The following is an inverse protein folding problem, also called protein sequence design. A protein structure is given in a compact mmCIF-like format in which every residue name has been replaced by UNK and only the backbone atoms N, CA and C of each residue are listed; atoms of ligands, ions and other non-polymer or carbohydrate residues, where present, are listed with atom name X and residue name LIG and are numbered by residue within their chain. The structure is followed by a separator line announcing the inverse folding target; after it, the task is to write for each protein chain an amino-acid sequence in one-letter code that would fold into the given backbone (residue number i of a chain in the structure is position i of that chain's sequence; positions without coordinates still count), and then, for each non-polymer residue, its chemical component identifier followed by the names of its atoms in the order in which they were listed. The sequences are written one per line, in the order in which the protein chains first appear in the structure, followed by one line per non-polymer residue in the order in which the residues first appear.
data_IF_166655478122
#
_entry.id   IF_166655478122
#
_cell.length_a   1.000
_cell.length_b   1.000
_cell.length_c   1.000
_cell.angle_alpha   90.00
_cell.angle_beta   90.00
_cell.angle_gamma   90.00
#
_symmetry.space_group_name_H-M   'P 1'
#
loop_
_entity.id
_entity.type
_entity.pdbx_description
1 polymer ?
#
# COMPACT_ATOMS: atom_id res chain seq x y z
N UNK A 1 -12.05 36.33 22.94
CA UNK A 1 -13.30 35.66 22.34
C UNK A 1 -12.50 35.59 20.45
N UNK A 2 -12.93 36.96 20.30
CA UNK A 2 -12.22 37.22 18.48
C UNK A 2 -10.89 36.01 18.42
N UNK A 3 -9.78 36.48 19.27
CA UNK A 3 -8.66 35.50 18.70
C UNK A 3 -8.76 33.83 18.90
N UNK A 4 -9.30 33.41 19.31
CA UNK A 4 -9.40 31.97 20.13
C UNK A 4 -10.71 31.83 18.02
N UNK A 5 -11.45 32.49 17.92
CA UNK A 5 -12.52 31.90 16.65
C UNK A 5 -11.67 32.38 15.93
N UNK A 6 -11.01 32.95 15.35
CA UNK A 6 -10.02 33.11 14.30
C UNK A 6 -8.75 32.02 14.19
N UNK A 7 -8.52 31.18 15.74
CA UNK A 7 -7.26 30.23 15.67
C UNK A 7 -7.84 29.00 15.14
N UNK A 8 -9.08 28.33 15.62
CA UNK A 8 -9.94 27.75 15.11
C UNK A 8 -10.24 27.61 14.02
N UNK A 9 -10.64 28.44 13.30
CA UNK A 9 -10.35 28.97 11.80
C UNK A 9 -9.52 28.25 11.18
N UNK A 10 -8.02 28.67 11.51
CA UNK A 10 -6.97 28.81 10.71
C UNK A 10 -6.83 26.83 11.24
N UNK A 11 -6.67 26.46 12.61
CA UNK A 11 -6.93 24.79 12.21
C UNK A 11 -7.23 24.23 11.38
N UNK A 12 -8.94 24.61 11.50
CA UNK A 12 -9.99 24.29 10.29
C UNK A 12 -9.35 24.13 8.82
N UNK A 13 -8.43 25.20 8.38
CA UNK A 13 -8.40 25.15 7.04
C UNK A 13 -7.12 24.45 7.10
N UNK A 14 -6.16 24.19 7.70
CA UNK A 14 -4.88 23.10 8.14
C UNK A 14 -5.57 21.55 8.03
N UNK A 15 -6.93 21.20 8.40
CA UNK A 15 -7.31 20.27 8.53
C UNK A 15 -7.96 19.91 7.40
N UNK A 16 -9.12 20.61 6.92
CA UNK A 16 -9.20 20.65 5.56
C UNK A 16 -8.38 20.31 4.52
N UNK A 17 -7.32 21.04 4.20
CA UNK A 17 -5.91 20.84 3.42
C UNK A 17 -5.42 19.60 3.79
N UNK A 18 -4.76 19.15 4.78
CA UNK A 18 -4.58 17.94 4.72
C UNK A 18 -5.68 17.20 4.45
N UNK A 19 -6.26 16.46 5.20
CA UNK A 19 -7.48 15.81 4.26
C UNK A 19 -8.11 16.32 2.37
N UNK A 20 -7.74 16.85 2.33
CA UNK A 20 -7.69 17.25 0.10
C UNK A 20 -6.99 16.43 0.13
N UNK A 21 -5.41 16.99 0.41
CA UNK A 21 -4.09 16.79 -0.82
C UNK A 21 -3.35 15.41 -0.06
N UNK A 22 -3.65 15.26 1.05
CA UNK A 22 -2.63 14.09 2.08
C UNK A 22 -3.29 12.69 1.72
N UNK A 23 -4.68 13.26 2.23
CA UNK A 23 -5.31 12.13 2.52
C UNK A 23 -5.96 10.86 1.59
N UNK A 24 -5.03 9.73 0.98
CA UNK A 24 -5.69 8.72 0.48
C UNK A 24 -6.21 7.49 0.84
N UNK A 25 -6.78 6.89 0.21
CA UNK A 25 -7.63 5.87 0.47
C UNK A 25 -7.14 4.78 0.89
N UNK A 26 -5.90 4.51 0.57
CA UNK A 26 -4.61 3.34 0.48
C UNK A 26 -4.37 3.83 2.22
N UNK A 27 -4.61 4.43 2.78
CA UNK A 27 -4.23 4.57 4.04
C UNK A 27 -5.23 3.82 5.10
N UNK A 28 -6.30 3.18 4.30
CA UNK A 28 -7.36 2.65 5.12
C UNK A 28 -7.79 1.29 4.19
N UNK A 29 -7.64 0.01 4.81
CA UNK A 29 -7.66 -1.20 4.63
C UNK A 29 -8.13 -2.21 5.81
N UNK A 30 -8.71 -3.31 5.52
CA UNK A 30 -9.39 -3.84 6.07
C UNK A 30 -10.21 -5.24 5.24
N UNK A 31 -10.77 -6.21 6.25
CA UNK A 31 -11.57 -6.79 5.30
C UNK A 31 -12.70 -6.35 4.59
N UNK A 32 -13.26 -5.11 4.89
CA UNK A 32 -14.33 -4.43 4.55
C UNK A 32 -14.26 -4.14 2.87
N UNK A 33 -12.91 -3.74 2.86
CA UNK A 33 -12.41 -3.95 1.26
C UNK A 33 -11.57 -4.11 0.53
N UNK A 34 -11.26 -5.67 1.40
CA UNK A 34 -10.58 -6.30 0.68
C UNK A 34 -11.09 -7.19 -0.69
N UNK A 35 -11.08 -7.33 -1.38
CA UNK A 35 -11.14 -7.92 -3.17
C UNK A 35 -10.45 -9.10 -3.43
N UNK A 36 -9.46 -9.69 -2.81
CA UNK A 36 -8.80 -10.91 -3.55
C UNK A 36 -7.18 -10.73 -2.08
N UNK A 37 -6.95 -12.43 -2.54
CA UNK A 37 -5.74 -12.88 -2.00
C UNK A 37 -4.91 -13.35 -2.63
N UNK A 38 -3.89 -13.15 -3.05
CA UNK A 38 -2.84 -14.16 -3.62
C UNK A 38 -1.87 -14.16 -2.76
N UNK A 39 -1.66 -15.95 -3.01
CA UNK A 39 -0.44 -16.46 -2.05
C UNK A 39 0.81 -16.61 -2.89
N UNK A 40 1.98 -16.60 -2.09
CA UNK A 40 3.01 -17.40 -2.93
C UNK A 40 3.07 -18.87 -2.64
N UNK A 41 3.28 -19.48 -3.66
CA UNK A 41 3.68 -21.14 -3.65
C UNK A 41 4.54 -21.56 -2.90
N UNK A 42 4.94 -21.70 -2.59
CA UNK A 42 5.54 -21.55 -0.85
C UNK A 42 4.41 -21.34 0.45
N UNK A 43 3.57 -20.67 0.40
CA UNK A 43 2.96 -20.27 1.57
C UNK A 43 3.27 -19.28 2.50
N UNK A 44 5.04 -18.68 2.08
CA UNK A 44 5.69 -17.94 3.13
C UNK A 44 5.46 -16.48 3.53
N UNK A 45 4.54 -16.31 2.32
CA UNK A 45 3.74 -14.64 1.73
C UNK A 45 2.66 -14.69 0.91
N UNK A 46 2.01 -13.88 1.19
CA UNK A 46 0.73 -13.35 0.46
C UNK A 46 0.46 -12.06 0.33
N UNK A 47 0.04 -11.81 -0.82
CA UNK A 47 -0.45 -10.25 -1.24
C UNK A 47 -2.08 -9.76 -1.02
N UNK A 48 -2.63 -9.19 -0.55
CA UNK A 48 -4.03 -8.61 -0.31
C UNK A 48 -4.21 -8.10 -1.06
N UNK A 49 -5.21 -7.70 -2.03
CA UNK A 49 -5.72 -6.18 -3.09
C UNK A 49 -6.70 -6.13 -2.40
N UNK A 50 -6.60 -4.69 -1.90
CA UNK A 50 -7.98 -4.02 -1.69
C UNK A 50 -8.22 -2.84 -2.52
N UNK A 51 -9.82 -2.92 -2.17
CA UNK A 51 -10.48 -1.46 -3.68
C UNK A 51 -10.20 -0.36 -3.17
N UNK A 52 -9.70 0.67 -3.63
CA UNK A 52 -9.81 2.15 -3.01
C UNK A 52 -11.37 2.78 -2.36
N UNK A 53 -11.38 3.44 -1.29
CA UNK A 53 -12.43 3.81 -0.77
C UNK A 53 -12.32 5.39 -1.17
N UNK A 54 -13.54 5.52 -1.45
CA UNK A 54 -13.79 7.19 -1.69
C UNK A 54 -14.20 8.06 -0.42
N UNK A 55 -12.75 8.13 0.09
CA UNK A 55 -12.74 8.43 1.41
C UNK A 55 -12.39 9.86 1.75
N UNK A 56 -12.03 10.90 0.44
CA UNK A 56 -11.71 12.39 0.26
C UNK A 56 -11.76 12.72 -1.23
N UNK A 57 -11.39 13.93 -1.53
CA UNK A 57 -11.44 14.40 -3.00
C UNK A 57 -10.50 13.59 -3.86
N UNK A 58 -9.17 13.83 -2.86
CA UNK A 58 -7.87 12.84 -4.14
C UNK A 58 -8.30 11.68 -4.17
N UNK A 59 -9.03 10.63 -3.26
CA UNK A 59 -9.38 9.39 -3.59
C UNK A 59 -9.78 9.18 -4.68
N UNK A 60 -11.05 10.33 -4.67
CA UNK A 60 -12.29 9.98 -5.54
C UNK A 60 -11.59 10.51 -7.14
N UNK A 61 -10.57 11.36 -6.90
CA UNK A 61 -9.76 11.61 -8.43
C UNK A 61 -9.06 10.23 -9.39
N UNK A 62 -8.05 9.65 -8.02
CA UNK A 62 -7.65 8.62 -7.84
C UNK A 62 -8.42 7.13 -8.64
N UNK A 63 -9.89 7.09 -7.83
CA UNK A 63 -10.67 6.19 -8.48
C UNK A 63 -11.10 6.22 -9.89
N UNK A 64 -11.97 7.64 -10.36
CA UNK A 64 -11.79 8.09 -11.31
C UNK A 64 -10.85 7.87 -12.88
N UNK A 65 -9.70 8.37 -12.12
CA UNK A 65 -8.71 8.15 -12.91
C UNK A 65 -8.22 6.52 -13.59
N UNK A 66 -8.88 5.47 -13.03
CA UNK A 66 -8.17 4.03 -12.96
C UNK A 66 -7.55 3.60 -11.95
N UNK A 67 -7.47 4.42 -10.79
CA UNK A 67 -6.66 3.74 -9.54
C UNK A 67 -7.96 3.13 -8.69
N UNK A 68 -8.22 1.92 -9.16
CA UNK A 68 -9.19 1.22 -8.09
C UNK A 68 -8.80 0.44 -7.18
N UNK A 69 -7.58 -0.11 -7.37
CA UNK A 69 -6.99 -1.36 -5.78
C UNK A 69 -5.72 -0.90 -6.03
N UNK A 70 -5.08 -1.38 -4.85
CA UNK A 70 -3.46 -1.35 -4.42
C UNK A 70 -3.39 -2.49 -4.00
N UNK A 71 -2.30 -2.79 -3.19
CA UNK A 71 -1.15 -3.99 -2.83
C UNK A 71 -1.23 -4.06 -1.40
N UNK A 72 -0.99 -4.18 -0.24
CA UNK A 72 -0.23 -4.86 0.88
C UNK A 72 0.07 -5.95 0.72
N UNK A 73 1.72 -6.62 1.04
CA UNK A 73 2.44 -7.52 1.03
C UNK A 73 2.34 -7.66 2.80
N UNK A 74 2.08 -9.16 3.14
CA UNK A 74 2.28 -9.52 4.55
C UNK A 74 3.25 -10.90 4.14
N UNK A 75 3.96 -11.76 5.53
CA UNK A 75 4.40 -12.57 5.45
C UNK A 75 3.52 -13.34 5.81
N UNK A 76 3.63 -14.83 6.31
CA UNK A 76 2.70 -16.07 7.25
C UNK A 76 2.22 -15.54 8.36
N UNK A 77 3.01 -14.83 9.22
CA UNK A 77 2.26 -14.20 10.51
C UNK A 77 1.19 -12.97 10.46
N UNK A 78 0.93 -12.60 9.15
CA UNK A 78 0.00 -11.42 9.02
C UNK A 78 0.81 -10.25 9.52
N UNK A 79 2.08 -10.04 9.20
CA UNK A 79 2.97 -9.13 9.48
C UNK A 79 2.96 -8.08 7.91
N UNK A 80 2.57 -6.92 8.17
CA UNK A 80 2.78 -5.95 6.98
C UNK A 80 4.46 -5.59 6.55
N UNK A 81 4.87 -6.39 5.23
CA UNK A 81 6.59 -6.28 5.15
C UNK A 81 6.36 -4.81 3.92
N UNK A 82 5.29 -4.64 3.08
CA UNK A 82 5.25 -3.82 1.83
C UNK A 82 4.01 -3.59 1.46
N UNK A 83 4.16 -1.67 1.17
CA UNK A 83 2.86 -1.78 0.88
C UNK A 83 2.56 -0.68 -0.79
N UNK A 84 2.22 -0.50 -1.90
CA UNK A 84 2.49 0.54 -2.95
C UNK A 84 2.68 1.63 -2.57
N UNK A 85 2.99 2.62 -3.33
CA UNK A 85 3.12 3.84 -2.69
C UNK A 85 1.56 4.52 -2.77
N UNK A 86 1.31 5.24 -2.18
CA UNK A 86 -0.21 6.14 -2.36
C UNK A 86 -0.39 6.63 -3.08
N UNK A 87 0.56 6.82 -4.76
CA UNK A 87 0.26 7.35 -6.13
C UNK A 87 0.29 6.54 -7.11
N UNK A 88 0.48 5.08 -7.02
CA UNK A 88 0.31 4.36 -7.71
C UNK A 88 -0.46 3.24 -7.51
N UNK A 89 -1.15 2.55 -8.77
CA UNK A 89 -2.34 1.72 -8.97
C UNK A 89 -1.49 0.75 -9.55
N UNK A 90 -2.56 -0.29 -9.02
CA UNK A 90 -2.55 -1.77 -9.58
C UNK A 90 -3.16 -1.62 -11.10
N UNK A 91 -2.90 -2.36 -12.37
CA UNK A 91 -3.86 -2.61 -13.57
C UNK A 91 -4.70 -3.96 -13.18
N UNK A 92 -5.83 -3.83 -13.78
CA UNK A 92 -6.15 -4.78 -13.83
C UNK A 92 -5.50 -6.68 -13.98
N UNK A 93 -4.84 -6.03 -14.83
CA UNK A 93 -4.06 -7.57 -15.20
C UNK A 93 -3.08 -8.09 -14.03
N UNK A 94 -2.74 -6.91 -13.04
CA UNK A 94 -1.91 -7.61 -12.06
C UNK A 94 -2.87 -8.70 -11.22
N UNK A 95 -4.63 -8.21 -11.00
CA UNK A 95 -4.95 -9.24 -10.45
C UNK A 95 -4.71 -10.82 -10.98
N UNK A 96 -4.35 -10.79 -12.01
CA UNK A 96 -4.27 -12.18 -13.11
C UNK A 96 -3.26 -13.43 -12.91
N UNK A 97 -2.11 -12.78 -11.91
CA UNK A 97 -1.05 -13.57 -12.09
C UNK A 97 0.86 -12.81 -12.57
N UNK A 98 0.22 -11.58 -12.86
CA UNK A 98 1.51 -10.97 -12.74
C UNK A 98 2.80 -10.42 -11.45
N UNK A 99 2.86 -11.16 -10.45
CA UNK A 99 3.25 -11.18 -9.53
C UNK A 99 4.13 -12.03 -9.11
N UNK A 100 5.40 -11.45 -8.86
CA UNK A 100 6.48 -12.20 -8.64
C UNK A 100 6.91 -12.21 -6.69
N UNK A 101 6.51 -13.52 -6.06
CA UNK A 101 7.14 -13.40 -4.86
C UNK A 101 8.43 -13.71 -5.04
N UNK A 102 9.14 -13.37 -3.51
CA UNK A 102 10.49 -13.79 -3.30
C UNK A 102 10.29 -15.42 -2.58
N UNK A 103 10.81 -15.83 -3.13
CA UNK A 103 12.13 -17.44 -3.07
C UNK A 103 12.88 -17.86 -2.68
N UNK A 104 13.49 -18.93 -2.64
CA UNK A 104 15.28 -19.11 -2.40
C UNK A 104 15.62 -18.70 -3.52
N UNK A 105 15.18 -18.26 -4.79
CA UNK A 105 16.46 -17.69 -5.80
C UNK A 105 16.24 -16.10 -6.05
N UNK A 106 15.42 -15.86 -5.69
CA UNK A 106 14.74 -14.18 -5.55
C UNK A 106 14.06 -13.83 -4.45
N UNK A 107 15.02 -12.89 -3.76
CA UNK A 107 14.68 -12.20 -2.89
C UNK A 107 13.73 -10.78 -3.05
N UNK A 108 12.88 -10.53 -3.91
CA UNK A 108 12.17 -9.67 -4.78
C UNK A 108 10.86 -10.02 -4.34
N UNK A 109 9.72 -8.96 -4.33
CA UNK A 109 8.83 -9.07 -4.51
C UNK A 109 8.28 -8.36 -5.48
N UNK A 110 7.62 -8.42 -6.81
CA UNK A 110 7.74 -7.04 -8.23
C UNK A 110 6.11 -7.38 -8.17
N UNK A 111 5.33 -6.62 -8.44
CA UNK A 111 4.13 -6.23 -9.02
C UNK A 111 3.76 -5.00 -9.88
N UNK A 112 3.17 -5.41 -11.13
CA UNK A 112 3.13 -4.61 -12.14
C UNK A 112 2.31 -3.57 -11.58
N UNK A 113 2.40 -2.82 -11.85
CA UNK A 113 2.07 -1.02 -12.00
C UNK A 113 1.37 -0.24 -13.42
N UNK A 114 0.58 0.42 -13.29
CA UNK A 114 0.23 1.97 -14.01
C UNK A 114 1.69 2.45 -14.88
N UNK A 115 2.46 2.40 -14.51
CA UNK A 115 4.03 3.34 -14.50
C UNK A 115 4.92 2.53 -14.84
N UNK A 116 5.04 0.74 -14.84
CA UNK A 116 5.94 -0.24 -15.13
C UNK A 116 5.24 -1.35 -13.90
N UNK A 117 6.70 -1.50 -12.98
CA UNK A 117 6.50 -2.32 -12.01
C UNK A 117 7.33 -1.88 -10.68
N UNK A 118 6.53 -1.99 -9.55
CA UNK A 118 6.94 -1.74 -8.27
C UNK A 118 7.03 -3.03 -7.20
N UNK A 119 8.03 -2.54 -6.28
CA UNK A 119 8.20 -3.89 -5.67
C UNK A 119 9.26 -3.49 -4.42
N UNK A 120 9.80 -4.74 -3.57
CA UNK A 120 10.29 -4.69 -2.65
C UNK A 120 11.67 -5.87 -2.41
N UNK A 121 13.10 -4.80 -2.42
CA UNK A 121 14.29 -6.23 -2.07
C UNK A 121 14.54 -6.46 -1.16
N UNK A 122 14.36 -7.83 -0.36
CA UNK A 122 14.28 -8.32 1.18
C UNK A 122 15.73 -8.40 0.97
N UNK A 123 17.28 -8.46 0.46
CA UNK A 123 17.90 -8.68 0.60
C UNK A 123 18.81 -8.33 1.49
N UNK A 124 18.30 -7.09 1.85
CA UNK A 124 18.86 -6.01 2.89
C UNK A 124 18.93 -6.33 4.70
N UNK A 125 17.47 -7.17 4.21
CA UNK A 125 16.61 -7.50 5.77
C UNK A 125 17.46 -8.96 6.23
N UNK A 126 17.28 -9.71 5.03
CA UNK A 126 17.86 -11.05 5.17
C UNK A 126 19.67 -10.39 5.80
N UNK A 127 20.61 -10.06 5.12
CA UNK A 127 21.95 -9.61 5.54
C UNK A 127 21.70 -9.05 7.08
N UNK A 128 20.97 -8.49 7.81
CA UNK A 128 20.97 -7.73 8.91
C UNK A 128 20.34 -8.54 10.22
N UNK A 129 19.78 -9.92 9.71
CA UNK A 129 19.11 -10.97 10.62
C UNK A 129 20.39 -11.77 10.38
N UNK A 130 20.96 -12.11 9.59
CA UNK A 130 22.37 -13.34 9.29
C UNK A 130 23.65 -12.50 10.36
N UNK A 131 23.75 -10.79 10.31
CA UNK A 131 24.89 -10.48 11.26
C UNK A 131 24.46 -10.34 12.70
N UNK A 132 23.01 -10.83 12.99
CA UNK A 132 22.59 -10.91 14.90
C UNK A 132 22.98 -11.76 15.16
N UNK A 133 23.07 -12.92 14.31
CA UNK A 133 23.21 -14.20 14.14
C UNK A 133 24.47 -15.51 14.71
N UNK A 134 25.23 -14.37 14.20
CA UNK A 134 26.94 -14.81 14.45
C UNK A 134 27.33 -14.17 15.61
N UNK A 135 26.66 -13.75 16.81
CA UNK A 135 27.07 -13.25 17.93
C UNK A 135 26.76 -15.07 19.13
#
# INVERSE_FOLDING_TARGET
MKKSIKMIKIIGYFVFFYWLCLFSSSSFYGNFNLNSTVKSEDGEYYANIYKHLPTSPISIMQILGGDKYFIVLYNKKGEELWRVSYFEYISEEALYNMMSFPDKTNNDFICPTNHGFDGHDFSTTIRNHKVVSIK
#
